data_IF_188334556921
#
_entry.id   IF_188334556921
#
_cell.length_a   1.000
_cell.length_b   1.000
_cell.length_c   1.000
_cell.angle_alpha   90.00
_cell.angle_beta   90.00
_cell.angle_gamma   90.00
#
_symmetry.space_group_name_H-M   'P 1'
#
loop_
_entity.id
_entity.type
_entity.pdbx_description
1 polymer ?
#
# COMPACT_ATOMS: atom_id res chain seq x y z
N UNK A 1 -23.68 7.07 24.80
CA UNK A 1 -23.86 5.54 24.94
C UNK A 1 -22.48 5.14 24.14
N UNK A 2 -21.12 4.50 23.75
CA UNK A 2 -19.97 4.38 23.61
C UNK A 2 -20.09 3.00 23.61
N UNK A 3 -21.01 2.48 22.51
CA UNK A 3 -21.22 0.95 22.15
C UNK A 3 -19.66 0.18 21.84
N UNK A 4 -19.26 -0.07 22.61
CA UNK A 4 -17.98 -0.89 22.62
C UNK A 4 -18.17 -1.93 21.55
N UNK A 5 -17.60 -2.09 20.45
CA UNK A 5 -17.46 -3.03 19.41
C UNK A 5 -16.98 -3.66 19.86
N UNK A 6 -16.92 -4.98 20.56
CA UNK A 6 -16.42 -6.26 20.60
C UNK A 6 -15.09 -6.65 19.40
N UNK A 7 -14.09 -6.24 19.77
CA UNK A 7 -12.87 -6.60 18.65
C UNK A 7 -13.16 -7.89 18.30
N UNK A 8 -13.42 -8.50 17.27
CA UNK A 8 -13.66 -9.83 16.75
C UNK A 8 -12.02 -10.37 16.49
N UNK A 9 -12.50 -12.13 17.04
CA UNK A 9 -11.20 -12.85 17.12
C UNK A 9 -10.96 -12.85 16.20
N UNK A 10 -9.32 -13.19 15.90
CA UNK A 10 -8.68 -13.78 14.59
C UNK A 10 -9.34 -14.56 14.50
N UNK A 11 -9.54 -14.83 12.72
CA UNK A 11 -10.03 -16.01 11.97
C UNK A 11 -9.31 -17.23 11.94
N UNK A 12 -9.73 -18.61 12.71
CA UNK A 12 -8.73 -19.33 12.43
C UNK A 12 -8.32 -19.94 11.08
N UNK A 13 -8.92 -19.80 10.25
CA UNK A 13 -8.61 -19.73 9.33
C UNK A 13 -7.66 -18.96 7.82
N UNK A 14 -7.40 -17.62 8.77
CA UNK A 14 -6.61 -16.43 8.46
C UNK A 14 -4.98 -16.49 7.60
N UNK A 15 -5.14 -16.14 6.77
CA UNK A 15 -3.60 -16.45 6.76
C UNK A 15 -2.56 -16.40 7.48
N UNK A 16 -1.11 -16.51 7.20
CA UNK A 16 -0.09 -16.02 7.86
C UNK A 16 0.45 -15.01 7.69
N UNK A 17 0.34 -14.79 6.50
CA UNK A 17 0.86 -13.06 6.51
C UNK A 17 -0.11 -12.08 7.48
N UNK A 18 -0.97 -12.77 7.71
CA UNK A 18 -2.15 -11.08 8.76
C UNK A 18 -1.84 -11.67 10.27
N UNK A 19 -0.71 -12.48 10.22
CA UNK A 19 0.01 -12.90 11.91
C UNK A 19 0.36 -10.84 12.03
N UNK A 20 -0.23 -10.50 13.57
CA UNK A 20 0.38 -9.38 13.90
C UNK A 20 -0.95 -8.49 13.90
N UNK A 21 -2.03 -8.71 12.98
CA UNK A 21 -3.63 -7.77 12.97
C UNK A 21 -4.11 -7.62 14.12
N UNK A 22 -4.45 -6.44 13.77
CA UNK A 22 -5.09 -6.05 15.85
C UNK A 22 -6.80 -5.91 15.02
N UNK A 23 -6.90 -5.60 14.48
CA UNK A 23 -8.73 -5.34 14.50
C UNK A 23 -9.27 -6.13 12.99
N UNK A 24 -9.89 -7.10 13.47
CA UNK A 24 -10.84 -7.91 12.38
C UNK A 24 -12.32 -7.49 12.57
N UNK A 25 -12.58 -7.03 11.60
CA UNK A 25 -14.55 -7.26 11.12
C UNK A 25 -15.15 -8.46 10.84
N UNK A 26 -16.14 -8.06 10.56
CA UNK A 26 -16.88 -9.29 9.77
C UNK A 26 -16.56 -8.68 8.03
N UNK A 27 -16.86 -9.56 7.56
CA UNK A 27 -16.30 -9.58 5.58
C UNK A 27 -17.36 -8.43 5.14
N UNK A 28 -16.48 -7.94 4.22
CA UNK A 28 -17.33 -6.43 3.41
C UNK A 28 -18.61 -7.08 2.94
N UNK A 29 -19.50 -6.23 2.47
CA UNK A 29 -20.72 -6.84 2.09
C UNK A 29 -20.29 -7.72 0.36
N UNK A 30 -20.92 -8.98 0.29
CA UNK A 30 -20.74 -8.95 -1.18
C UNK A 30 -19.76 -9.96 -1.41
N UNK A 31 -18.63 -10.25 -0.27
CA UNK A 31 -17.43 -10.83 -0.41
C UNK A 31 -17.66 -12.23 -0.97
N UNK A 32 -18.97 -13.15 -0.28
CA UNK A 32 -19.15 -14.12 -1.43
C UNK A 32 -19.05 -14.68 -2.98
N UNK A 33 -19.57 -13.44 -3.50
CA UNK A 33 -19.33 -12.82 -4.54
C UNK A 33 -18.14 -12.15 -5.09
N UNK A 34 -17.72 -11.56 -4.63
CA UNK A 34 -16.38 -10.84 -5.39
C UNK A 34 -15.08 -10.87 -4.79
N UNK A 35 -15.04 -11.84 -3.27
CA UNK A 35 -13.94 -12.04 -2.88
C UNK A 35 -12.66 -12.94 -4.58
N UNK A 36 -12.84 -13.54 -4.85
CA UNK A 36 -12.40 -14.34 -5.58
C UNK A 36 -11.37 -13.86 -6.67
N UNK A 37 -10.24 -13.84 -6.69
CA UNK A 37 -9.20 -13.05 -6.49
C UNK A 37 -9.19 -12.60 -8.59
N UNK A 38 -9.19 -10.85 -9.00
CA UNK A 38 -9.81 -9.92 -9.88
C UNK A 38 -9.05 -10.76 -10.50
N UNK A 39 -7.18 -10.73 -10.27
CA UNK A 39 -6.11 -10.87 -11.30
C UNK A 39 -5.81 -12.67 -10.91
N UNK A 40 -5.88 -12.51 -12.39
CA UNK A 40 -5.31 -14.44 -12.69
C UNK A 40 -3.98 -14.77 -12.22
N UNK A 41 -3.48 -15.84 -12.02
CA UNK A 41 -2.10 -16.04 -12.28
C UNK A 41 -1.62 -16.16 -13.34
N UNK A 42 -0.57 -15.64 -13.90
CA UNK A 42 0.77 -14.64 -14.48
C UNK A 42 0.26 -13.46 -15.63
N UNK A 43 -1.04 -13.19 -15.09
CA UNK A 43 -1.29 -11.61 -14.93
C UNK A 43 -0.75 -10.72 -14.36
N UNK A 44 -0.97 -9.44 -14.82
CA UNK A 44 0.00 -8.14 -13.91
C UNK A 44 -1.08 -7.00 -13.42
N UNK A 45 -2.31 -7.34 -14.09
CA UNK A 45 -3.36 -6.31 -13.34
C UNK A 45 -4.80 -6.94 -14.08
N UNK A 46 -5.81 -6.36 -14.20
CA UNK A 46 -7.04 -6.21 -13.85
C UNK A 46 -7.37 -6.63 -15.70
N UNK A 47 -8.27 -7.07 -16.48
CA UNK A 47 -8.68 -6.80 -17.73
C UNK A 47 -9.99 -6.29 -17.99
N UNK A 48 -10.88 -5.87 -16.98
CA UNK A 48 -11.96 -5.03 -17.35
C UNK A 48 -11.75 -3.76 -16.08
N UNK A 49 -11.41 -2.68 -16.13
CA UNK A 49 -11.88 -1.53 -14.75
C UNK A 49 -12.83 -1.59 -13.99
N UNK A 50 -13.88 -1.74 -15.03
CA UNK A 50 -15.83 -1.38 -14.72
C UNK A 50 -16.28 -2.83 -14.42
N UNK A 51 -15.46 -3.81 -13.99
CA UNK A 51 -15.63 -5.47 -13.47
C UNK A 51 -16.04 -4.83 -12.24
N UNK A 52 -17.37 -5.56 -11.56
CA UNK A 52 -18.01 -5.34 -10.08
C UNK A 52 -17.14 -5.76 -9.61
N UNK A 53 -16.02 -7.47 -9.83
CA UNK A 53 -15.41 -8.02 -9.07
C UNK A 53 -13.99 -7.45 -8.26
N UNK A 54 -13.30 -6.76 -9.51
CA UNK A 54 -12.39 -5.57 -10.00
C UNK A 54 -12.43 -4.21 -8.81
N UNK A 55 -13.80 -3.66 -9.18
CA UNK A 55 -13.91 -2.57 -8.61
C UNK A 55 -14.15 -3.07 -6.86
N UNK A 56 -14.71 -4.00 -6.74
CA UNK A 56 -14.79 -4.49 -5.59
C UNK A 56 -13.61 -4.96 -4.64
N UNK A 57 -12.56 -5.03 -5.35
CA UNK A 57 -11.27 -5.45 -4.82
C UNK A 57 -10.51 -4.19 -5.07
N UNK A 58 -10.21 -3.52 -5.75
CA UNK A 58 -10.15 -2.12 -5.51
C UNK A 58 -10.11 -1.37 -4.40
N UNK A 59 -11.81 -1.33 -4.04
CA UNK A 59 -11.86 -0.93 -3.11
C UNK A 59 -11.34 -1.78 -1.73
N UNK A 60 -11.59 -2.83 -1.92
CA UNK A 60 -11.10 -3.76 -0.59
C UNK A 60 -9.27 -3.59 -0.05
N UNK A 61 -8.22 -3.25 -1.61
CA UNK A 61 -6.93 -3.11 -1.15
C UNK A 61 -6.76 -1.36 -0.91
N UNK A 62 -7.74 -0.89 -1.37
CA UNK A 62 -7.78 1.06 -0.65
C UNK A 62 -7.80 0.84 0.77
N UNK A 63 -8.51 0.00 1.36
CA UNK A 63 -8.58 0.23 2.73
C UNK A 63 -7.55 -1.06 3.34
N UNK A 64 -7.35 -2.02 2.58
CA UNK A 64 -5.93 -2.49 3.36
C UNK A 64 -5.01 -1.97 3.49
N UNK A 65 -4.57 -0.96 2.55
CA UNK A 65 -3.55 -0.04 2.32
C UNK A 65 -4.01 1.09 3.39
N UNK A 66 -4.90 1.36 3.64
CA UNK A 66 -5.18 2.16 4.88
C UNK A 66 -4.87 1.70 6.23
N UNK A 67 -5.38 0.68 6.51
CA UNK A 67 -5.52 -0.43 7.78
C UNK A 67 -3.87 -0.55 8.09
N UNK A 68 -3.09 -1.28 7.60
CA UNK A 68 -1.71 -1.31 7.48
C UNK A 68 -0.84 0.29 7.67
N UNK A 69 -1.23 1.14 6.99
CA UNK A 69 -0.22 2.47 7.47
C UNK A 69 -0.68 2.84 8.45
N UNK A 70 -2.06 2.72 8.93
CA UNK A 70 -2.59 2.98 10.08
C UNK A 70 -2.04 2.08 11.64
N UNK A 71 -1.72 0.75 11.37
CA UNK A 71 -0.95 0.18 12.20
C UNK A 71 0.23 -0.06 12.05
N UNK A 72 0.93 0.38 11.29
CA UNK A 72 2.50 0.39 11.46
C UNK A 72 2.76 1.52 12.07
N UNK A 73 2.02 2.64 11.65
CA UNK A 73 2.32 4.34 12.30
C UNK A 73 2.16 4.06 13.59
N UNK A 74 1.12 3.23 14.34
CA UNK A 74 0.37 3.44 15.59
C UNK A 74 1.41 2.49 16.03
N UNK A 75 1.72 1.24 15.29
CA UNK A 75 2.88 0.19 16.16
C UNK A 75 4.26 1.07 16.85
N UNK A 76 4.22 2.05 16.31
CA UNK A 76 6.03 2.94 16.58
C UNK A 76 5.50 4.05 17.18
N UNK A 77 3.98 4.82 17.47
CA UNK A 77 3.74 6.19 17.79
C UNK A 77 4.29 7.30 16.96
N UNK A 78 4.72 6.71 15.47
CA UNK A 78 5.47 7.71 14.74
C UNK A 78 5.44 7.49 13.23
N UNK A 79 5.08 8.26 12.08
CA UNK A 79 4.63 8.45 10.95
C UNK A 79 3.39 9.32 10.18
N UNK A 80 3.44 9.03 8.91
CA UNK A 80 2.39 10.23 8.80
C UNK A 80 1.10 9.24 8.08
N UNK A 81 -0.19 8.44 8.64
CA UNK A 81 -0.62 7.81 7.94
C UNK A 81 -1.72 8.80 7.05
N UNK A 82 -2.42 9.97 7.22
CA UNK A 82 -3.13 10.92 6.95
C UNK A 82 -2.99 10.87 5.48
N UNK A 83 -1.35 11.50 4.59
CA UNK A 83 -1.53 11.99 3.71
C UNK A 83 -1.57 10.56 2.56
N UNK A 84 -0.82 9.66 2.77
CA UNK A 84 -1.00 8.34 2.29
C UNK A 84 -2.66 8.05 1.92
N UNK A 85 -3.24 8.04 3.27
CA UNK A 85 -4.78 7.37 2.79
C UNK A 85 -5.30 8.20 2.40
N UNK A 86 -5.47 9.96 1.75
CA UNK A 86 -5.82 10.54 0.84
C UNK A 86 -6.06 9.59 -0.75
N UNK A 87 -5.03 9.48 -0.95
CA UNK A 87 -5.06 9.05 -2.60
C UNK A 87 -4.49 7.23 -2.58
N UNK A 88 -5.53 6.24 -1.11
CA UNK A 88 -5.20 4.98 -1.21
C UNK A 88 -5.81 4.32 -2.35
N UNK A 89 -7.24 4.41 -3.00
CA UNK A 89 -7.95 4.65 -4.05
C UNK A 89 -7.37 4.29 -5.18
N UNK A 90 -6.37 5.79 -5.38
CA UNK A 90 -5.70 5.58 -6.64
C UNK A 90 -4.59 4.83 -6.61
N UNK A 91 -3.52 4.68 -6.04
CA UNK A 91 -2.59 3.62 -5.83
C UNK A 91 -3.23 2.75 -5.31
N UNK A 92 -4.29 2.15 -5.40
CA UNK A 92 -4.81 0.95 -5.25
C UNK A 92 -5.27 0.39 -6.51
N UNK A 93 -5.91 1.29 -7.42
CA UNK A 93 -6.52 1.44 -8.78
C UNK A 93 -5.38 1.09 -9.36
N UNK A 94 -4.21 2.02 -9.76
CA UNK A 94 -2.75 1.36 -10.12
C UNK A 94 -2.08 0.67 -9.89
N UNK A 95 -1.99 0.13 -9.03
CA UNK A 95 -1.63 -1.14 -9.26
C UNK A 95 -2.77 -2.34 -9.11
N UNK A 96 -3.93 -2.58 -9.16
CA UNK A 96 -4.57 -3.04 -9.63
C UNK A 96 -5.21 -3.38 -11.02
N UNK A 97 -4.42 -2.15 -11.82
CA UNK A 97 -4.02 -1.80 -13.73
C UNK A 97 -2.64 -2.57 -13.91
N UNK A 98 -1.68 -2.74 -12.77
CA UNK A 98 -0.53 -3.66 -13.25
C UNK A 98 0.34 -2.06 -13.82
N UNK A 99 -0.48 -1.04 -12.91
CA UNK A 99 0.57 -0.03 -13.22
C UNK A 99 1.94 0.28 -11.90
N UNK A 100 2.85 -0.45 -11.55
CA UNK A 100 3.57 -0.48 -10.58
C UNK A 100 4.89 0.68 -10.53
N UNK A 101 4.77 1.65 -11.58
CA UNK A 101 6.19 2.22 -11.49
C UNK A 101 5.67 3.84 -10.76
N UNK A 102 5.33 3.78 -9.79
CA UNK A 102 4.31 4.56 -8.89
C UNK A 102 5.57 5.59 -7.92
N UNK A 103 5.75 7.01 -8.46
CA UNK A 103 6.44 7.64 -7.80
C UNK A 103 5.66 8.80 -6.71
N UNK A 104 6.39 9.41 -6.27
CA UNK A 104 5.99 10.39 -5.30
C UNK A 104 6.65 11.22 -5.06
N UNK A 105 5.99 12.78 -4.59
CA UNK A 105 6.95 13.97 -4.09
C UNK A 105 6.77 14.30 -2.59
N UNK A 106 5.82 13.04 -2.23
CA UNK A 106 5.75 13.42 -0.47
C UNK A 106 6.20 11.94 -0.20
N UNK A 107 7.23 11.88 0.64
CA UNK A 107 8.42 10.68 0.45
C UNK A 107 8.00 10.31 2.42
N UNK A 108 7.66 11.11 3.11
CA UNK A 108 7.04 10.89 4.38
C UNK A 108 5.76 9.86 4.41
N UNK A 109 4.60 9.75 3.34
CA UNK A 109 3.72 8.67 2.98
C UNK A 109 4.13 7.10 2.93
N UNK A 110 5.94 7.53 3.15
CA UNK A 110 6.65 5.89 3.17
C UNK A 110 5.98 4.92 3.59
N UNK A 111 5.18 5.43 4.92
CA UNK A 111 4.29 3.67 5.68
C UNK A 111 3.51 2.84 4.48
N UNK A 112 2.46 4.18 3.51
CA UNK A 112 1.46 3.02 3.29
C UNK A 112 2.11 2.68 1.49
N UNK A 113 2.99 3.45 1.31
CA UNK A 113 3.82 2.60 0.13
C UNK A 113 4.37 1.39 0.92
N UNK A 114 5.15 1.27 1.84
CA UNK A 114 5.79 -0.15 2.33
C UNK A 114 4.38 -0.91 2.80
N UNK A 115 3.24 -0.42 2.89
CA UNK A 115 1.81 -1.39 2.92
C UNK A 115 1.55 -1.85 1.89
N UNK A 116 1.68 -0.67 0.80
CA UNK A 116 1.73 -1.57 -1.04
C UNK A 116 2.68 -2.53 -1.14
N UNK A 117 3.61 -2.11 -1.00
CA UNK A 117 4.89 -3.28 -1.24
C UNK A 117 4.66 -4.72 -0.12
N UNK A 118 4.24 -4.69 0.88
CA UNK A 118 3.78 -5.83 1.91
C UNK A 118 2.72 -7.04 1.20
N UNK A 119 1.66 -5.61 0.45
CA UNK A 119 0.44 -6.47 -0.52
C UNK A 119 0.71 -7.07 -1.55
N UNK A 120 1.99 -6.29 -2.26
CA UNK A 120 2.72 -6.96 -3.20
C UNK A 120 3.65 -8.24 -3.07
N UNK A 121 4.31 -8.56 -1.96
CA UNK A 121 5.03 -9.58 -1.44
C UNK A 121 6.19 -8.73 -1.66
N UNK A 122 6.77 -7.80 -2.18
CA UNK A 122 8.05 -7.06 -2.68
C UNK A 122 8.60 -7.28 -1.20
N UNK A 123 8.24 -6.89 -0.07
CA UNK A 123 9.14 -6.66 1.11
C UNK A 123 9.33 -8.04 1.54
N UNK A 124 9.08 -9.33 1.03
CA UNK A 124 9.80 -11.13 1.43
C UNK A 124 11.31 -10.42 0.64
N UNK A 125 11.50 -9.91 0.40
CA UNK A 125 12.79 -9.90 -0.12
C UNK A 125 13.93 -9.15 1.21
N UNK A 126 13.08 -8.59 1.92
CA UNK A 126 13.87 -8.35 3.37
C UNK A 126 13.64 -9.20 4.71
N UNK A 127 12.75 -10.16 4.28
CA UNK A 127 12.49 -11.30 4.99
C UNK A 127 10.96 -10.38 6.11
N UNK A 128 10.01 -9.57 5.43
CA UNK A 128 9.60 -9.16 5.81
C UNK A 128 7.87 -9.87 5.32
N UNK A 129 7.25 -10.72 6.15
CA UNK A 129 6.56 -11.97 5.53
C UNK A 129 4.98 -11.60 6.47
N UNK A 130 5.02 -11.23 7.38
CA UNK A 130 4.02 -10.55 8.44
C UNK A 130 3.52 -9.31 8.43
N UNK A 131 2.53 -9.22 9.13
CA UNK A 131 1.86 -7.78 9.75
C UNK A 131 2.75 -7.91 10.46
N UNK A 132 2.84 -8.61 11.59
CA UNK A 132 4.25 -8.19 13.00
C UNK A 132 5.40 -8.18 12.53
N UNK A 133 5.82 -8.80 11.31
CA UNK A 133 7.32 -8.23 10.80
C UNK A 133 7.05 -7.04 10.51
N UNK A 134 6.29 -6.57 9.62
CA UNK A 134 6.05 -5.49 9.15
C UNK A 134 6.13 -4.02 10.34
N UNK A 135 5.33 -4.30 11.25
CA UNK A 135 5.37 -3.67 12.59
C UNK A 135 6.67 -3.70 13.38
N UNK A 136 7.18 -4.44 13.33
CA UNK A 136 8.50 -4.63 13.94
C UNK A 136 9.67 -3.97 12.83
N UNK A 137 10.21 -4.15 12.03
CA UNK A 137 10.87 -3.46 11.27
C UNK A 137 10.52 -2.00 11.07
N UNK A 138 9.51 -1.09 11.15
CA UNK A 138 9.14 0.32 10.61
C UNK A 138 10.02 0.95 12.01
N UNK A 139 10.62 1.62 11.23
CA UNK A 139 11.88 2.64 11.67
C UNK A 139 12.81 2.40 12.69
N UNK A 140 13.24 0.77 12.78
CA UNK A 140 13.93 0.00 13.26
C UNK A 140 15.54 0.79 12.33
N UNK A 141 16.08 0.06 12.72
CA UNK A 141 17.92 -0.08 12.38
C UNK A 141 17.74 -1.25 11.50
N UNK A 142 18.40 -1.12 10.14
CA UNK A 142 18.40 -2.22 8.88
C UNK A 142 16.33 -2.42 8.70
N UNK A 143 15.65 -1.77 9.01
CA UNK A 143 14.09 -1.53 8.69
C UNK A 143 13.83 -1.12 7.49
N UNK A 144 12.35 -1.15 8.38
CA UNK A 144 11.86 0.37 6.90
C UNK A 144 12.06 1.53 7.15
N UNK A 145 12.25 2.76 6.44
CA UNK A 145 12.84 3.86 6.97
C UNK A 145 11.45 4.66 7.22
N UNK A 146 11.63 6.16 7.87
CA UNK A 146 10.83 7.03 8.12
C UNK A 146 10.18 7.82 6.69
N UNK A 147 11.17 7.46 5.55
CA UNK A 147 10.94 8.24 4.24
C UNK A 147 11.23 7.30 3.12
N UNK A 148 10.51 7.21 2.12
CA UNK A 148 10.99 6.46 0.87
C UNK A 148 12.83 6.27 0.33
N UNK A 149 13.04 4.89 0.08
CA UNK A 149 14.07 5.06 -0.10
C UNK A 149 14.54 4.14 -1.48
N UNK A 150 15.63 4.01 -2.33
CA UNK A 150 15.83 2.91 -3.32
C UNK A 150 16.12 1.88 -2.18
N UNK A 151 16.48 1.47 -1.34
CA UNK A 151 17.23 0.11 -0.46
C UNK A 151 15.75 -0.37 -0.17
N UNK A 152 14.38 0.40 -0.12
CA UNK A 152 13.48 -0.75 0.10
C UNK A 152 13.11 -1.51 -1.25
N UNK A 153 13.02 -2.58 -1.40
CA UNK A 153 12.67 -3.60 -2.87
C UNK A 153 10.84 -2.60 -3.41
N UNK A 154 10.95 -2.40 -4.54
CA UNK A 154 10.07 -2.15 -5.43
C UNK A 154 9.58 -0.72 -5.43
N UNK A 155 10.82 0.16 -4.16
CA UNK A 155 10.18 1.19 -4.25
C UNK A 155 11.72 2.16 -5.55
N UNK A 156 11.17 3.14 -6.44
CA UNK A 156 11.82 3.23 -7.43
C UNK A 156 12.80 4.64 -7.32
N UNK A 157 12.74 5.26 -6.54
CA UNK A 157 13.23 7.16 -6.39
C UNK A 157 13.19 7.54 -4.61
N UNK A 158 13.89 7.80 -3.75
CA UNK A 158 13.61 8.17 -3.00
C UNK A 158 12.90 10.05 -2.87
N UNK A 159 12.33 10.11 -1.73
CA UNK A 159 11.26 11.35 -1.99
C UNK A 159 11.37 12.20 -0.66
N UNK A 160 12.44 11.60 0.39
CA UNK A 160 12.77 12.49 0.85
C UNK A 160 12.23 14.15 1.08
N UNK A 161 13.43 14.67 0.17
CA UNK A 161 13.06 16.48 -0.26
C UNK A 161 11.82 16.65 -0.82
N UNK A 162 11.06 17.30 -0.80
CA UNK A 162 9.95 17.57 -1.42
C UNK A 162 9.91 17.59 -2.97
N UNK A 163 8.87 17.44 -4.38
CA UNK A 163 9.53 18.32 -5.45
C UNK A 163 10.38 17.32 -6.11
N UNK A 164 11.05 16.24 -6.05
CA UNK A 164 11.92 15.41 -6.82
C UNK A 164 11.26 14.16 -7.22
N UNK A 165 9.97 13.92 -6.53
CA UNK A 165 8.90 12.80 -7.26
C UNK A 165 8.46 13.17 -8.87
N UNK A 166 7.89 14.03 -9.22
CA UNK A 166 7.75 14.33 -10.86
C UNK A 166 8.99 14.15 -11.86
N UNK A 167 10.10 14.73 -11.35
CA UNK A 167 11.65 14.65 -11.60
C UNK A 167 11.92 13.30 -11.88
N UNK A 168 12.01 12.30 -11.27
CA UNK A 168 12.04 10.65 -11.36
C UNK A 168 10.92 10.15 -12.16
N UNK A 169 9.65 10.75 -12.29
CA UNK A 169 8.55 9.94 -13.27
C UNK A 169 9.03 10.85 -14.75
N UNK A 170 9.52 11.83 -15.13
CA UNK A 170 9.22 12.40 -16.14
C UNK A 170 10.71 11.67 -16.83
N UNK A 171 11.98 11.94 -15.31
CA UNK A 171 13.46 10.61 -16.40
C UNK A 171 12.86 9.24 -16.72
N UNK A 172 11.98 8.56 -15.95
CA UNK A 172 11.58 7.48 -16.28
C UNK A 172 10.79 7.02 -17.86
N UNK A 173 10.06 8.06 -17.73
CA UNK A 173 8.79 8.17 -18.97
C UNK A 173 9.67 8.40 -20.11
N UNK A 174 11.19 9.16 -20.41
CA UNK A 174 11.91 9.64 -21.18
C UNK A 174 12.72 8.46 -21.88
N UNK A 175 13.22 7.71 -20.21
CA UNK A 175 14.18 6.42 -20.40
C UNK A 175 13.27 5.58 -21.11
N UNK A 176 11.86 5.06 -20.92
CA UNK A 176 11.37 3.90 -21.04
C UNK A 176 10.06 4.00 -21.78
N UNK A 177 10.08 4.29 -23.09
CA UNK A 177 9.13 4.93 -23.77
C UNK A 177 7.83 3.12 -24.05
N UNK A 178 6.63 4.15 -23.88
CA UNK A 178 5.52 2.81 -23.66
C UNK A 178 5.24 2.46 -21.92
N UNK A 179 6.08 2.89 -21.27
CA UNK A 179 5.96 2.58 -19.98
C UNK A 179 5.41 3.68 -18.97
N UNK A 180 3.71 3.17 -18.46
CA UNK A 180 3.50 4.51 -17.31
C UNK A 180 4.33 4.34 -16.44
N UNK A 181 4.66 5.74 -16.11
CA UNK A 181 5.56 6.48 -14.42
C UNK A 181 4.33 7.63 -13.65
N UNK A 182 3.37 7.26 -12.89
CA UNK A 182 2.59 7.83 -12.74
C UNK A 182 3.18 8.50 -10.88
N UNK A 183 3.41 9.63 -10.71
CA UNK A 183 3.58 10.31 -9.61
C UNK A 183 2.32 11.15 -8.67
N UNK A 184 2.42 10.66 -7.60
CA UNK A 184 1.70 11.28 -6.26
C UNK A 184 2.03 12.64 -6.20
N UNK A 185 1.52 13.92 -6.00
CA UNK A 185 2.32 15.11 -5.98
C UNK A 185 0.59 15.47 -4.64
N UNK A 186 1.59 16.41 -3.75
CA UNK A 186 1.03 16.88 -2.47
C UNK A 186 0.58 18.44 -2.59
N UNK A 187 -0.49 18.51 -2.61
CA UNK A 187 -1.10 19.82 -3.04
C UNK A 187 -0.31 21.25 -1.54
N UNK A 188 0.10 20.64 -0.78
CA UNK A 188 1.23 21.67 -0.17
C UNK A 188 2.75 21.87 -0.93
N UNK A 189 2.89 20.89 -1.69
CA UNK A 189 4.07 21.00 -1.96
C UNK A 189 4.25 22.10 -3.36
N UNK A 190 2.62 22.40 -4.02
CA UNK A 190 2.77 23.42 -5.21
C UNK A 190 2.49 24.32 -5.14
N UNK A 191 2.43 25.08 -3.59
CA UNK A 191 2.13 26.24 -3.54
C UNK A 191 3.64 27.00 -3.35
#
# INVERSE_FOLDING_TARGET
>A
MTTSTARAARPEAAPAFCDGIQYFNAPWADADRYASAAIAPHQKGIADPADPAAVWQTLLGADALRYLTLQVTGAKASGHPGGFASSAEVIASLMMLGHININTEVGHHAPGYYSAMFLDSSLEAMNIKTVADMRARFREKHGLLGHLSGAIPGILAPAGPLGQGQHFAMAGALLHPGKLFPVTIGDGGMG
#
